data_IF_479926457980
#
_entry.id   IF_479926457980
#
_cell.length_a   1.000
_cell.length_b   1.000
_cell.length_c   1.000
_cell.angle_alpha   90.00
_cell.angle_beta   90.00
_cell.angle_gamma   90.00
#
_symmetry.space_group_name_H-M   'P 1'
#
loop_
_entity.id
_entity.type
_entity.pdbx_description
1 polymer ?
#
# COMPACT_ATOMS: atom_id res chain seq x y z
N UNK A 1 22.12 -2.24 20.28
CA UNK A 1 21.18 -2.19 18.91
C UNK A 1 20.06 -1.41 19.05
N UNK A 2 20.21 -0.39 18.67
CA UNK A 2 19.06 0.71 19.27
C UNK A 2 19.05 1.28 17.62
N UNK A 3 19.51 1.48 16.44
CA UNK A 3 19.77 2.44 15.53
C UNK A 3 18.53 1.95 14.72
N UNK A 4 18.25 0.71 14.35
CA UNK A 4 17.34 0.23 13.35
C UNK A 4 15.97 0.19 13.88
N UNK A 5 15.98 0.35 15.17
CA UNK A 5 14.26 0.19 15.68
C UNK A 5 13.78 1.71 15.80
N UNK A 6 14.75 2.68 16.46
CA UNK A 6 14.65 4.08 15.81
C UNK A 6 14.10 4.39 14.02
N UNK A 7 14.87 4.24 13.27
CA UNK A 7 14.06 4.35 12.22
C UNK A 7 13.23 3.60 11.31
N UNK A 8 12.97 2.48 11.73
CA UNK A 8 11.47 2.01 11.84
C UNK A 8 10.26 2.60 12.36
N UNK A 9 10.69 3.05 13.24
CA UNK A 9 9.52 3.89 14.07
C UNK A 9 9.47 5.44 13.38
N UNK A 10 10.55 6.14 13.31
CA UNK A 10 10.52 7.60 12.28
C UNK A 10 9.57 7.09 11.26
N UNK A 11 9.54 6.09 10.38
CA UNK A 11 9.40 5.57 8.89
C UNK A 11 7.57 5.41 9.32
N UNK A 12 7.26 4.52 10.45
CA UNK A 12 5.87 4.26 10.30
C UNK A 12 5.52 5.51 11.20
N UNK A 13 5.78 6.77 11.70
CA UNK A 13 5.20 7.64 11.76
C UNK A 13 4.66 8.38 10.88
N UNK A 14 5.85 8.59 10.07
CA UNK A 14 5.78 9.34 9.00
C UNK A 14 4.74 9.01 7.93
N UNK A 15 4.89 7.74 7.54
CA UNK A 15 3.71 7.07 7.24
C UNK A 15 2.36 7.03 7.43
N UNK A 16 1.92 6.86 8.80
CA UNK A 16 0.67 7.39 9.41
C UNK A 16 0.59 8.88 9.12
N UNK A 17 1.25 9.66 9.41
CA UNK A 17 0.70 10.86 9.59
C UNK A 17 0.62 11.19 7.95
N UNK A 18 1.72 10.88 6.86
CA UNK A 18 1.13 11.00 5.01
C UNK A 18 -0.13 10.37 4.92
N UNK A 19 -0.61 9.57 5.80
CA UNK A 19 -2.15 8.69 5.68
C UNK A 19 -3.30 9.49 6.25
N UNK A 20 -3.25 10.15 7.37
CA UNK A 20 -4.28 11.09 7.58
C UNK A 20 -4.12 12.75 6.77
N UNK A 21 -2.73 12.79 6.16
CA UNK A 21 -2.84 14.18 5.38
C UNK A 21 -3.49 13.90 3.89
N UNK A 22 -3.10 12.54 3.56
CA UNK A 22 -3.70 12.02 2.46
C UNK A 22 -5.29 12.09 2.43
N UNK A 23 -5.53 11.49 3.85
CA UNK A 23 -7.44 11.55 3.72
C UNK A 23 -7.96 12.87 4.07
N UNK A 24 -7.41 13.93 4.79
CA UNK A 24 -7.89 15.10 5.00
C UNK A 24 -7.82 15.86 3.57
N UNK A 25 -6.51 15.21 2.71
CA UNK A 25 -6.42 16.27 1.40
C UNK A 25 -7.84 15.61 0.29
N UNK A 26 -8.12 14.47 0.75
CA UNK A 26 -9.74 13.85 -0.08
C UNK A 26 -10.75 14.54 0.54
N UNK A 27 -10.53 14.65 1.61
CA UNK A 27 -11.99 15.21 2.15
C UNK A 27 -12.08 16.75 1.80
N UNK A 28 -11.04 17.82 1.65
CA UNK A 28 -11.03 18.75 1.31
C UNK A 28 -11.11 18.75 -0.46
N UNK A 29 -10.42 17.81 -1.10
CA UNK A 29 -10.69 17.68 -2.94
C UNK A 29 -10.83 16.42 -3.12
N UNK A 30 -12.02 15.99 -3.38
CA UNK A 30 -12.23 14.98 -3.37
C UNK A 30 -11.89 13.97 -5.22
N UNK A 31 -11.93 15.08 -5.37
CA UNK A 31 -11.18 15.50 -7.34
C UNK A 31 -9.90 15.11 -7.18
N UNK A 32 -9.07 15.31 -6.62
CA UNK A 32 -7.65 15.46 -5.99
C UNK A 32 -6.92 14.10 -6.21
N UNK A 33 -7.04 13.53 -7.93
CA UNK A 33 -5.87 12.46 -7.73
C UNK A 33 -5.13 12.00 -7.29
N UNK A 34 -3.99 13.14 -7.06
CA UNK A 34 -2.77 12.85 -5.97
C UNK A 34 -2.97 12.71 -5.04
N UNK A 35 -4.24 13.18 -4.00
CA UNK A 35 -3.95 12.42 -2.64
C UNK A 35 -4.63 10.84 -2.70
N UNK A 36 -5.10 10.72 -3.59
CA UNK A 36 -5.54 9.38 -3.67
C UNK A 36 -4.21 8.40 -3.93
N UNK A 37 -3.38 8.53 -4.67
CA UNK A 37 -2.00 8.07 -4.67
C UNK A 37 -0.82 8.61 -3.92
N UNK A 38 -1.58 9.61 -2.65
CA UNK A 38 -0.25 9.47 -1.99
C UNK A 38 -0.80 8.63 -0.41
N UNK A 39 -2.31 8.75 -0.56
CA UNK A 39 -3.12 7.44 0.65
C UNK A 39 -2.55 6.08 -0.27
N UNK A 40 -2.09 5.74 -1.22
CA UNK A 40 -2.16 4.56 -1.88
C UNK A 40 -0.67 4.11 -1.45
N UNK A 41 0.22 5.18 -1.77
CA UNK A 41 1.92 5.21 -0.90
C UNK A 41 1.92 4.89 0.31
N UNK A 42 0.80 5.65 1.01
CA UNK A 42 1.49 5.93 2.43
C UNK A 42 0.85 4.01 2.89
N UNK A 43 0.03 3.43 2.65
CA UNK A 43 -0.66 2.28 2.58
C UNK A 43 0.24 0.80 2.42
N UNK A 44 0.94 1.67 1.52
CA UNK A 44 1.87 0.46 0.60
C UNK A 44 3.44 0.67 1.79
N UNK A 45 3.78 1.83 1.96
CA UNK A 45 4.40 1.94 3.32
C UNK A 45 4.39 1.08 4.75
N UNK A 46 2.76 0.86 4.70
CA UNK A 46 2.54 0.20 6.00
C UNK A 46 2.62 -1.46 5.62
N UNK A 47 2.59 -1.70 4.85
CA UNK A 47 2.52 -3.45 4.17
C UNK A 47 1.07 -3.33 3.88
N UNK A 48 0.32 -2.59 3.77
CA UNK A 48 -1.37 -2.63 3.64
C UNK A 48 -2.14 -3.04 1.90
N UNK A 49 -0.97 -3.97 1.24
CA UNK A 49 -0.96 -3.56 -0.15
C UNK A 49 -2.30 -3.83 -0.73
N UNK A 50 -2.87 -4.68 0.05
CA UNK A 50 -4.68 -4.55 -1.21
C UNK A 50 -5.50 -3.16 -0.69
N UNK A 51 -4.94 -2.40 0.19
CA UNK A 51 -6.19 -1.29 0.44
C UNK A 51 -4.90 0.10 -0.28
N UNK A 52 -3.56 -0.07 -0.33
CA UNK A 52 -3.07 0.68 -1.06
C UNK A 52 -3.60 0.37 -2.80
N UNK A 53 -3.26 -0.81 -3.06
CA UNK A 53 -4.12 -1.02 -4.43
C UNK A 53 -5.27 -0.33 -5.07
N UNK A 54 -6.50 -0.87 -4.15
CA UNK A 54 -7.48 0.40 -3.95
C UNK A 54 -7.41 1.81 -4.40
N UNK A 55 -6.66 2.32 -3.49
CA UNK A 55 -6.44 3.58 -3.46
C UNK A 55 -5.60 4.07 -4.80
N UNK A 56 -4.59 3.38 -5.22
CA UNK A 56 -3.98 3.51 -6.33
C UNK A 56 -5.48 3.99 -7.40
N UNK A 57 -6.03 2.56 -7.81
CA UNK A 57 -6.87 2.38 -8.73
C UNK A 57 -7.84 3.66 -8.77
N UNK A 58 -8.49 4.45 -7.32
CA UNK A 58 -9.18 5.40 -7.09
C UNK A 58 -8.58 6.57 -8.19
N UNK A 59 -7.33 6.26 -7.45
CA UNK A 59 -6.54 7.84 -8.52
C UNK A 59 -6.19 7.49 -9.81
N UNK A 60 -6.13 5.96 -10.60
CA UNK A 60 -5.81 5.81 -11.87
C UNK A 60 -7.61 6.09 -12.63
N UNK A 61 -8.46 5.58 -11.34
CA UNK A 61 -9.63 6.08 -12.20
C UNK A 61 -10.22 7.66 -12.40
N UNK A 62 -9.49 8.57 -12.07
CA UNK A 62 -9.59 9.87 -12.03
C UNK A 62 -8.76 10.57 -12.55
N UNK A 63 -7.35 9.92 -12.78
CA UNK A 63 -6.47 10.37 -13.93
C UNK A 63 -5.91 9.66 -14.76
N UNK A 64 -5.93 8.87 -15.65
CA UNK A 64 -6.06 7.88 -16.56
C UNK A 64 -4.84 7.62 -17.28
N UNK A 65 -4.41 9.15 -17.50
CA UNK A 65 -3.14 9.41 -17.80
C UNK A 65 -1.78 9.30 -17.05
N UNK A 66 -2.33 9.41 -15.63
CA UNK A 66 -1.29 8.93 -14.49
C UNK A 66 -0.87 7.42 -14.58
N UNK A 67 0.41 7.53 -15.51
CA UNK A 67 1.08 6.43 -16.12
C UNK A 67 2.00 5.82 -14.48
N UNK A 68 2.14 6.69 -13.24
CA UNK A 68 2.78 6.56 -12.03
C UNK A 68 2.01 4.96 -11.50
N UNK A 69 0.40 5.89 -11.60
CA UNK A 69 -0.42 4.88 -10.60
C UNK A 69 -0.64 3.90 -11.38
N UNK A 70 -0.73 3.43 -12.88
CA UNK A 70 -0.83 2.26 -13.29
C UNK A 70 0.67 1.35 -13.12
N UNK A 71 1.53 1.93 -12.77
CA UNK A 71 2.63 1.17 -12.51
C UNK A 71 2.87 0.35 -11.23
N UNK A 72 2.60 1.75 -10.56
CA UNK A 72 2.12 0.76 -9.20
C UNK A 72 1.54 -0.10 -8.95
N UNK A 73 0.41 -0.16 -9.45
CA UNK A 73 -1.28 -1.09 -9.48
C UNK A 73 -0.44 -2.13 -9.95
N UNK A 74 0.00 -2.22 -10.87
CA UNK A 74 1.00 -3.25 -11.44
C UNK A 74 1.86 -4.37 -10.66
N UNK A 75 2.92 -3.22 -10.01
CA UNK A 75 4.05 -3.65 -9.26
C UNK A 75 3.22 -4.13 -7.72
N UNK A 76 1.95 -3.73 -7.65
CA UNK A 76 1.02 -4.06 -6.13
C UNK A 76 0.65 -5.26 -6.73
N UNK A 77 -0.09 -5.58 -7.86
CA UNK A 77 -0.48 -7.10 -7.68
C UNK A 77 0.39 -8.35 -8.19
N UNK A 78 1.67 -7.75 -8.52
CA UNK A 78 2.51 -9.17 -8.62
C UNK A 78 2.67 -9.30 -7.27
N UNK A 79 2.85 -8.34 -6.16
CA UNK A 79 3.41 -8.50 -4.94
C UNK A 79 2.56 -9.45 -4.26
N UNK A 80 1.32 -9.11 -4.50
CA UNK A 80 0.01 -9.44 -3.97
C UNK A 80 -0.44 -10.91 -4.14
N UNK A 81 0.16 -11.23 -5.43
CA UNK A 81 0.22 -12.81 -6.04
C UNK A 81 1.25 -13.52 -5.77
N UNK A 82 2.47 -12.65 -5.26
CA UNK A 82 3.43 -13.33 -4.78
C UNK A 82 3.54 -14.08 -3.12
N UNK A 83 2.94 -12.98 -2.62
CA UNK A 83 2.35 -13.50 -1.31
C UNK A 83 1.32 -14.45 -0.95
N UNK A 84 0.45 -14.70 -1.83
CA UNK A 84 -0.52 -15.67 -2.22
C UNK A 84 0.43 -16.86 -2.18
N UNK A 85 1.08 -16.83 -3.02
CA UNK A 85 1.32 -17.89 -3.26
C UNK A 85 2.21 -18.87 -2.41
N UNK A 86 2.84 -17.63 -1.65
CA UNK A 86 3.81 -18.01 -0.07
C UNK A 86 2.45 -18.51 0.98
N UNK A 87 1.75 -17.91 1.57
CA UNK A 87 0.80 -18.49 2.22
C UNK A 87 0.35 -19.59 1.97
N UNK A 88 0.05 -19.40 0.72
CA UNK A 88 -0.73 -21.19 0.31
C UNK A 88 0.24 -22.24 0.54
N UNK A 89 1.52 -21.93 0.19
CA UNK A 89 2.78 -23.48 0.47
C UNK A 89 2.96 -23.27 2.04
N UNK A 90 2.26 -22.55 2.72
CA UNK A 90 2.62 -22.42 4.41
C UNK A 90 1.73 -23.26 5.15
N UNK A 91 0.24 -22.95 4.63
CA UNK A 91 -1.32 -23.76 4.95
C UNK A 91 -0.41 -25.46 4.49
N UNK A 92 0.28 -25.79 3.81
CA UNK A 92 0.05 -26.87 2.82
C UNK A 92 0.92 -27.83 4.02
N UNK A 93 1.92 -27.25 5.16
CA UNK A 93 2.95 -27.80 5.74
C UNK A 93 2.38 -27.78 7.05
N UNK A 94 1.57 -27.63 7.25
CA UNK A 94 1.26 -28.03 9.11
C UNK A 94 -0.32 -28.82 9.21
N UNK A 95 -0.66 -29.49 8.10
CA UNK A 95 -1.63 -30.20 7.75
C UNK A 95 -1.46 -31.90 7.91
N UNK A 96 -0.02 -32.13 7.89
CA UNK A 96 0.74 -33.62 7.61
C UNK A 96 1.64 -33.87 9.11
N UNK A 97 1.06 -33.99 10.23
CA UNK A 97 1.08 -35.02 11.63
C UNK A 97 0.07 -36.19 12.02
N UNK A 98 0.43 -37.29 11.40
CA UNK A 98 0.54 -38.64 11.79
C UNK A 98 -0.76 -39.62 11.22
#
# INVERSE_FOLDING_TARGET
MRSNRSVALLQLNKVTKALADAETSIDLQPDWHKAHFRRGAALEGMGRLDEALSAFRDAAARAPDNVEAQDRIRALNKTIQRQASGKDAERKGSTFKF
#
